data_IF_232188518124
#
_entry.id   IF_232188518124
#
_cell.length_a   1.000
_cell.length_b   1.000
_cell.length_c   1.000
_cell.angle_alpha   90.00
_cell.angle_beta   90.00
_cell.angle_gamma   90.00
#
_symmetry.space_group_name_H-M   'P 1'
#
loop_
_entity.id
_entity.type
_entity.pdbx_description
1 polymer ?
#
# COMPACT_ATOMS: atom_id res chain seq x y z
N UNK A 1 13.25 -14.82 0.82
CA UNK A 1 14.86 -14.15 1.39
C UNK A 1 15.33 -13.53 0.02
N UNK A 2 14.62 -13.29 -1.28
CA UNK A 2 14.91 -13.33 -2.57
C UNK A 2 15.02 -11.48 -2.91
N UNK A 3 13.81 -10.93 -2.09
CA UNK A 3 13.38 -9.58 -2.75
C UNK A 3 14.95 -8.88 -1.87
N UNK A 4 15.32 -9.11 -0.92
CA UNK A 4 16.34 -7.91 -0.16
C UNK A 4 17.73 -7.90 -1.39
N UNK A 5 17.88 -9.21 -1.66
CA UNK A 5 19.09 -8.80 -3.28
C UNK A 5 18.69 -8.87 -4.23
N UNK A 6 17.23 -8.68 -5.02
CA UNK A 6 16.56 -7.67 -5.74
C UNK A 6 17.13 -6.18 -5.51
N UNK A 7 16.46 -5.47 -4.28
CA UNK A 7 16.89 -4.21 -3.67
C UNK A 7 17.74 -3.83 -4.54
N UNK A 8 18.91 -4.84 -3.40
CA UNK A 8 20.12 -4.62 -3.79
C UNK A 8 21.24 -4.88 -4.93
N UNK A 9 20.64 -5.33 -5.72
CA UNK A 9 20.58 -5.25 -7.19
C UNK A 9 20.45 -3.85 -8.17
N UNK A 10 19.26 -3.29 -7.01
CA UNK A 10 18.53 -1.96 -7.81
C UNK A 10 19.60 -0.73 -7.26
N UNK A 11 20.03 -1.00 -6.11
CA UNK A 11 20.69 -0.13 -5.57
C UNK A 11 22.49 -0.20 -6.25
N UNK A 12 22.71 -1.40 -6.73
CA UNK A 12 24.13 -1.39 -7.22
C UNK A 12 23.92 -0.78 -9.00
N UNK A 13 22.70 -0.60 -9.37
CA UNK A 13 22.53 -0.32 -10.87
C UNK A 13 22.45 1.47 -11.04
N UNK A 14 20.98 1.83 -10.02
CA UNK A 14 20.83 3.19 -9.90
C UNK A 14 21.18 4.18 -9.04
N UNK A 15 22.26 3.64 -7.89
CA UNK A 15 22.47 4.10 -6.89
C UNK A 15 21.66 4.32 -5.11
N UNK A 16 21.94 4.60 -4.08
CA UNK A 16 21.57 4.36 -2.92
C UNK A 16 20.17 5.59 -2.95
N UNK A 17 20.68 6.93 -3.19
CA UNK A 17 19.92 7.71 -2.88
C UNK A 17 18.55 7.52 -4.19
N UNK A 18 18.82 7.12 -5.50
CA UNK A 18 17.46 7.09 -5.89
C UNK A 18 16.48 5.62 -5.78
N UNK A 19 17.34 5.01 -5.54
CA UNK A 19 16.48 3.59 -4.62
C UNK A 19 15.71 4.03 -3.22
N UNK A 20 16.44 4.82 -2.64
CA UNK A 20 15.58 5.29 -1.09
C UNK A 20 14.59 6.33 -1.52
N UNK A 21 14.64 7.04 -2.21
CA UNK A 21 13.47 8.26 -2.89
C UNK A 21 12.70 7.14 -3.57
N UNK A 22 12.86 6.31 -4.35
CA UNK A 22 11.46 5.42 -4.71
C UNK A 22 11.06 4.28 -3.80
N UNK A 23 11.54 4.08 -2.74
CA UNK A 23 11.18 3.25 -1.82
C UNK A 23 10.53 3.94 -0.98
N UNK A 24 10.89 5.51 -0.46
CA UNK A 24 10.08 6.31 0.30
C UNK A 24 8.51 6.58 -0.65
N UNK A 25 9.03 6.69 -1.53
CA UNK A 25 7.44 7.33 -2.28
C UNK A 25 6.43 5.67 -2.49
N UNK A 26 7.22 4.85 -2.52
CA UNK A 26 6.20 3.67 -2.56
C UNK A 26 5.57 3.20 -1.18
N UNK A 27 6.25 3.67 -0.19
CA UNK A 27 5.67 3.39 1.42
C UNK A 27 4.67 4.45 1.50
N UNK A 28 4.49 5.53 1.04
CA UNK A 28 3.60 6.39 1.10
C UNK A 28 2.17 6.44 0.29
N UNK A 29 2.46 5.20 -0.98
CA UNK A 29 1.17 4.84 -1.73
C UNK A 29 0.80 3.28 -1.05
N UNK A 30 1.74 3.10 0.58
CA UNK A 30 1.08 1.82 0.72
C UNK A 30 1.36 0.03 -0.02
N UNK A 31 2.28 0.50 -0.86
CA UNK A 31 2.92 -0.14 -2.41
C UNK A 31 4.18 -0.95 -1.47
N UNK A 32 4.60 -2.48 -1.27
CA UNK A 32 5.48 -2.76 -0.94
C UNK A 32 5.69 -4.19 -2.11
N UNK A 33 6.44 -3.75 -3.59
CA UNK A 33 6.51 -4.56 -4.68
C UNK A 33 8.02 -4.27 -4.91
N UNK A 34 9.28 -5.20 -4.89
CA UNK A 34 10.41 -4.38 -5.85
C UNK A 34 9.88 -4.45 -7.36
N UNK A 35 9.28 -4.80 -7.77
CA UNK A 35 8.93 -4.70 -9.28
C UNK A 35 8.60 -3.24 -9.36
N UNK A 36 7.71 -3.23 -8.98
CA UNK A 36 7.03 -1.71 -8.73
C UNK A 36 8.58 -0.65 -8.93
N UNK A 37 9.11 -1.07 -7.55
CA UNK A 37 10.22 0.28 -7.64
C UNK A 37 10.87 0.13 -8.67
N UNK A 38 11.24 -0.97 -9.12
CA UNK A 38 12.28 -1.34 -10.24
C UNK A 38 11.66 -0.14 -11.46
N UNK A 39 10.48 -0.82 -12.13
CA UNK A 39 9.47 0.14 -12.98
C UNK A 39 9.50 1.80 -12.69
N UNK A 40 9.87 1.89 -11.56
CA UNK A 40 9.41 3.20 -11.54
C UNK A 40 11.10 3.82 -11.56
N UNK A 41 12.10 3.00 -10.96
CA UNK A 41 13.68 3.84 -11.63
C UNK A 41 13.90 3.40 -12.68
N UNK A 42 13.53 2.64 -13.53
CA UNK A 42 13.39 2.61 -15.25
C UNK A 42 13.29 3.54 -15.61
N UNK A 43 12.12 3.75 -15.20
CA UNK A 43 11.03 5.13 -15.70
C UNK A 43 11.44 6.94 -14.93
N UNK A 44 12.27 6.81 -14.51
CA UNK A 44 12.94 8.31 -13.69
C UNK A 44 11.89 8.80 -12.98
N UNK A 45 11.12 7.70 -12.52
CA UNK A 45 9.48 8.62 -11.98
C UNK A 45 9.17 9.12 -10.41
N UNK A 46 10.83 8.32 -9.63
CA UNK A 46 10.56 8.58 -8.28
C UNK A 46 10.91 9.42 -7.41
N UNK A 47 11.31 11.29 -8.29
CA UNK A 47 10.54 12.12 -7.93
C UNK A 47 9.42 12.76 -8.36
N UNK A 48 8.35 12.17 -9.59
CA UNK A 48 7.46 12.72 -9.86
C UNK A 48 6.23 12.04 -9.15
N UNK A 49 5.16 13.14 -8.19
CA UNK A 49 4.31 12.58 -8.15
C UNK A 49 3.30 11.89 -9.23
N UNK A 50 2.74 10.77 -8.70
CA UNK A 50 1.54 10.45 -9.30
C UNK A 50 0.40 10.96 -9.84
N UNK A 51 0.07 11.18 -10.70
CA UNK A 51 -1.26 12.11 -10.57
C UNK A 51 -2.10 10.64 -10.57
N UNK A 52 -2.67 10.88 -9.40
CA UNK A 52 -3.56 9.93 -9.16
C UNK A 52 -5.00 10.13 -9.85
N UNK A 53 -5.46 9.40 -10.60
CA UNK A 53 -6.78 9.34 -11.57
C UNK A 53 -7.91 9.89 -10.94
N UNK A 54 -7.60 11.29 -10.71
CA UNK A 54 -9.55 11.55 -10.12
C UNK A 54 -10.69 10.76 -10.83
N UNK A 55 -11.43 10.57 -9.34
CA UNK A 55 -12.35 9.46 -9.73
C UNK A 55 -13.13 9.75 -10.64
N UNK A 56 -13.23 9.10 -12.22
CA UNK A 56 -13.77 9.33 -12.94
C UNK A 56 -15.47 9.21 -12.91
N UNK A 57 -15.88 10.35 -12.74
CA UNK A 57 -17.86 10.32 -12.52
C UNK A 57 -17.94 10.00 -11.11
N UNK A 58 -18.25 11.23 -10.84
CA UNK A 58 -19.35 11.64 -9.72
C UNK A 58 -20.70 11.31 -10.30
N UNK A 59 -20.97 11.05 -11.30
CA UNK A 59 -22.06 10.94 -12.32
C UNK A 59 -22.76 9.85 -12.17
N UNK A 60 -23.97 9.81 -11.40
CA UNK A 60 -24.19 8.49 -11.00
C UNK A 60 -24.46 7.88 -12.43
N UNK A 61 -23.92 6.65 -12.69
CA UNK A 61 -24.47 5.63 -13.55
C UNK A 61 -25.70 4.81 -12.89
N UNK A 62 -25.83 3.68 -14.16
CA UNK A 62 -27.42 2.42 -13.66
C UNK A 62 -26.53 1.54 -12.55
N UNK A 63 -25.35 1.76 -12.27
CA UNK A 63 -24.32 0.84 -10.93
C UNK A 63 -24.04 1.75 -9.74
N UNK A 64 -24.37 3.12 -10.32
CA UNK A 64 -23.87 3.83 -8.64
C UNK A 64 -24.68 3.60 -7.70
N UNK A 65 -24.86 3.10 -6.39
CA UNK A 65 -25.47 2.85 -5.45
C UNK A 65 -25.39 3.96 -4.48
N UNK A 66 -27.04 4.39 -4.00
CA UNK A 66 -26.84 5.09 -3.09
C UNK A 66 -25.51 5.33 -1.66
N UNK A 67 -25.46 6.72 -1.62
CA UNK A 67 -23.70 6.31 -0.71
C UNK A 67 -24.36 6.14 0.87
N UNK A 68 -25.77 6.49 1.03
CA UNK A 68 -26.50 6.38 2.46
C UNK A 68 -26.87 4.78 2.25
N UNK A 69 -26.56 3.49 1.43
CA UNK A 69 -26.77 2.03 1.23
C UNK A 69 -25.10 1.55 2.33
N UNK A 70 -23.92 2.24 2.09
CA UNK A 70 -22.54 2.05 3.02
C UNK A 70 -22.64 2.42 4.25
N UNK A 71 -23.88 3.26 5.04
CA UNK A 71 -23.64 3.63 6.25
C UNK A 71 -23.88 2.12 7.09
N UNK A 72 -22.57 1.63 7.28
CA UNK A 72 -22.93 0.56 8.35
C UNK A 72 -23.19 1.39 9.51
N UNK A 73 -24.17 0.64 10.84
CA UNK A 73 -23.81 1.00 11.86
C UNK A 73 -22.77 0.27 12.70
N UNK A 74 -21.82 1.33 13.09
CA UNK A 74 -20.69 0.64 13.64
C UNK A 74 -20.77 0.26 15.09
N UNK A 75 -21.09 -1.35 14.92
CA UNK A 75 -21.31 -2.19 16.42
C UNK A 75 -19.71 -2.12 16.78
N UNK A 76 -19.87 -1.53 18.13
CA UNK A 76 -18.98 -1.39 19.06
C UNK A 76 -18.09 -3.14 19.31
N UNK A 77 -17.20 -3.18 19.08
CA UNK A 77 -16.82 -4.82 18.63
C UNK A 77 -15.83 -4.44 20.34
N UNK A 78 -16.07 -5.35 21.85
CA UNK A 78 -15.81 -5.44 22.82
C UNK A 78 -14.94 -7.05 22.23
N UNK A 79 -13.21 -6.03 22.50
CA UNK A 79 -12.47 -7.41 22.86
C UNK A 79 -12.48 -8.15 24.21
N UNK A 80 -12.94 -9.82 23.96
CA UNK A 80 -12.44 -10.70 24.88
C UNK A 80 -11.37 -10.76 24.91
N UNK A 81 -10.49 -10.66 26.31
CA UNK A 81 -9.17 -11.22 26.26
C UNK A 81 -9.45 -12.39 26.71
N UNK A 82 -8.63 -13.50 25.85
CA UNK A 82 -8.60 -15.16 26.03
C UNK A 82 -7.73 -15.22 27.75
N UNK A 83 -8.11 -15.53 28.19
CA UNK A 83 -7.78 -15.78 29.78
C UNK A 83 -7.15 -16.91 29.68
N UNK A 84 -6.29 -17.20 29.26
CA UNK A 84 -5.19 -18.90 29.25
C UNK A 84 -5.67 -19.28 30.94
N UNK A 85 -6.60 -20.17 30.89
CA UNK A 85 -6.59 -20.78 32.13
C UNK A 85 -6.26 -22.08 31.82
N UNK A 86 -4.77 -21.64 32.69
CA UNK A 86 -3.67 -23.13 33.16
C UNK A 86 -4.25 -24.06 34.44
N UNK A 87 -4.65 -25.23 33.87
CA UNK A 87 -5.76 -26.07 34.25
C UNK A 87 -4.12 -26.65 34.60
N UNK A 88 -4.03 -27.02 36.25
CA UNK A 88 -2.93 -27.53 36.45
C UNK A 88 -3.38 -28.56 37.34
N UNK A 89 -3.68 -29.56 36.89
CA UNK A 89 -3.36 -30.75 37.84
C UNK A 89 -2.93 -31.74 37.52
#
# INVERSE_FOLDING_TARGET
MRTVYRLQGLVRRYGAQRVEQACSLSLDLDVVSVNKIASMLQRATENTAPTLPQAVGQTATRFTRNPSEFNVTTTSLTVVPVTDSEETC
#
